data_IF_685254330747
#
_entry.id   IF_685254330747
#
_cell.length_a   1.000
_cell.length_b   1.000
_cell.length_c   1.000
_cell.angle_alpha   90.00
_cell.angle_beta   90.00
_cell.angle_gamma   90.00
#
_symmetry.space_group_name_H-M   'P 1'
#
loop_
_entity.id
_entity.type
_entity.pdbx_description
1 polymer ?
#
# COMPACT_ATOMS: atom_id res chain seq x y z
N UNK A 1 -42.43 -39.07 -21.44
CA UNK A 1 -41.51 -39.03 -20.77
C UNK A 1 -40.58 -39.32 -20.91
N UNK A 2 -39.81 -38.01 -21.41
CA UNK A 2 -38.56 -38.08 -22.56
C UNK A 2 -37.79 -38.63 -21.21
N UNK A 3 -37.03 -40.00 -21.28
CA UNK A 3 -36.27 -40.02 -20.70
C UNK A 3 -34.58 -39.95 -21.05
N UNK A 4 -33.95 -38.67 -20.99
CA UNK A 4 -32.90 -38.17 -22.12
C UNK A 4 -31.88 -39.48 -21.57
N UNK A 5 -30.82 -39.71 -22.49
CA UNK A 5 -30.15 -41.06 -22.31
C UNK A 5 -28.72 -40.52 -21.29
N UNK A 6 -28.76 -41.41 -20.08
CA UNK A 6 -27.64 -40.87 -19.14
C UNK A 6 -26.37 -40.71 -20.10
N UNK A 7 -25.82 -41.29 -20.88
CA UNK A 7 -24.68 -41.67 -21.59
C UNK A 7 -24.29 -40.18 -22.23
N UNK A 8 -25.63 -39.23 -22.80
CA UNK A 8 -25.63 -37.87 -23.48
C UNK A 8 -25.04 -37.08 -22.39
N UNK A 9 -25.73 -37.16 -21.13
CA UNK A 9 -25.19 -36.04 -19.92
C UNK A 9 -23.88 -36.49 -19.79
N UNK A 10 -23.38 -37.41 -19.34
CA UNK A 10 -22.13 -37.88 -19.13
C UNK A 10 -20.69 -37.55 -20.44
N UNK A 11 -21.61 -37.25 -21.43
CA UNK A 11 -20.09 -36.95 -22.54
C UNK A 11 -20.83 -35.19 -23.07
N UNK A 12 -21.66 -35.24 -22.35
CA UNK A 12 -21.49 -33.33 -22.08
C UNK A 12 -20.58 -32.78 -21.45
N UNK A 13 -21.16 -33.65 -19.91
CA UNK A 13 -20.01 -32.90 -18.92
C UNK A 13 -18.91 -33.50 -19.21
N UNK A 14 -18.40 -34.73 -19.58
CA UNK A 14 -17.10 -34.90 -20.15
C UNK A 14 -16.15 -33.09 -20.87
N UNK A 15 -17.11 -33.02 -22.14
CA UNK A 15 -16.73 -31.89 -22.66
C UNK A 15 -16.64 -30.55 -22.09
N UNK A 16 -17.62 -30.24 -21.24
CA UNK A 16 -17.50 -29.17 -20.20
C UNK A 16 -16.09 -28.84 -19.39
N UNK A 17 -15.93 -30.31 -18.82
CA UNK A 17 -14.81 -30.82 -17.66
C UNK A 17 -13.27 -30.14 -18.87
N UNK A 18 -13.35 -30.69 -20.14
CA UNK A 18 -12.24 -31.12 -20.86
C UNK A 18 -12.24 -29.38 -21.29
N UNK A 19 -13.02 -28.76 -21.47
CA UNK A 19 -13.36 -27.08 -22.04
C UNK A 19 -12.87 -26.31 -20.49
N UNK A 20 -13.11 -26.63 -19.87
CA UNK A 20 -12.78 -25.71 -18.33
C UNK A 20 -11.28 -25.34 -18.17
N UNK A 21 -10.99 -24.25 -18.29
CA UNK A 21 -9.54 -23.57 -18.06
C UNK A 21 -9.90 -23.11 -16.49
N UNK A 22 -8.89 -22.84 -16.06
CA UNK A 22 -8.30 -22.17 -15.22
C UNK A 22 -9.05 -20.66 -15.07
N UNK A 23 -8.86 -19.94 -13.87
CA UNK A 23 -10.02 -18.72 -14.19
C UNK A 23 -8.58 -17.47 -14.49
N UNK A 24 -7.47 -17.71 -14.04
CA UNK A 24 -6.48 -17.25 -13.91
C UNK A 24 -5.51 -17.62 -14.57
N UNK A 25 -4.53 -17.34 -14.97
CA UNK A 25 -3.48 -17.67 -15.89
C UNK A 25 -1.57 -17.43 -14.77
N UNK A 26 -1.13 -17.76 -14.95
CA UNK A 26 0.40 -17.20 -14.33
C UNK A 26 0.53 -16.14 -14.60
N UNK A 27 0.28 -15.28 -15.77
CA UNK A 27 0.62 -14.33 -15.90
C UNK A 27 -0.60 -13.32 -15.85
N UNK A 28 -1.68 -13.22 -15.24
CA UNK A 28 -2.90 -12.65 -14.37
C UNK A 28 -1.96 -11.56 -13.83
N UNK A 29 -1.99 -10.44 -13.63
CA UNK A 29 -1.93 -9.64 -13.03
C UNK A 29 -2.49 -8.34 -12.39
N UNK A 30 -3.25 -8.02 -13.34
CA UNK A 30 -4.46 -6.84 -13.71
C UNK A 30 -5.59 -7.53 -12.88
N UNK A 31 -6.39 -6.94 -11.59
CA UNK A 31 -7.24 -7.88 -11.50
C UNK A 31 -8.72 -6.43 -11.49
N UNK A 32 -9.59 -6.79 -11.76
CA UNK A 32 -10.90 -6.47 -10.55
C UNK A 32 -10.88 -6.69 -9.39
N UNK A 33 -10.97 -5.42 -8.44
CA UNK A 33 -11.30 -5.64 -7.16
C UNK A 33 -12.42 -6.32 -6.60
N UNK A 34 -12.22 -7.42 -5.70
CA UNK A 34 -12.68 -7.99 -5.29
C UNK A 34 -14.37 -7.52 -5.01
N UNK A 35 -15.16 -8.14 -5.25
CA UNK A 35 -16.44 -6.46 -4.83
C UNK A 35 -16.83 -6.68 -3.46
N UNK A 36 -16.54 -7.67 -3.04
CA UNK A 36 -16.87 -7.57 -0.91
C UNK A 36 -15.86 -6.13 -0.78
N UNK A 37 -14.56 -6.23 -0.90
CA UNK A 37 -13.63 -5.20 -0.81
C UNK A 37 -14.03 -3.55 -1.61
N UNK A 38 -14.54 -3.94 -3.11
CA UNK A 38 -15.28 -2.55 -3.79
C UNK A 38 -16.37 -2.21 -2.96
N UNK A 39 -17.01 -2.61 -2.64
CA UNK A 39 -18.52 -2.40 -2.30
C UNK A 39 -18.41 -1.08 -1.09
N UNK A 40 -17.31 -1.13 -0.24
CA UNK A 40 -17.23 -0.55 0.70
C UNK A 40 -16.65 0.86 0.43
N UNK A 41 -15.50 0.42 -0.64
CA UNK A 41 -15.19 2.37 -1.11
C UNK A 41 -15.30 2.11 -2.88
N UNK A 42 -16.50 2.18 -3.10
CA UNK A 42 -16.55 1.88 -4.70
C UNK A 42 -15.23 3.12 -5.57
N UNK A 43 -15.31 4.42 -4.98
CA UNK A 43 -14.76 5.70 -4.90
C UNK A 43 -13.17 5.47 -5.40
N UNK A 44 -12.88 4.59 -4.46
CA UNK A 44 -11.19 4.31 -4.24
C UNK A 44 -10.80 3.52 -5.53
N UNK A 45 -11.59 3.04 -6.37
CA UNK A 45 -10.91 2.78 -7.13
C UNK A 45 -11.81 2.20 -8.63
N UNK A 46 -12.04 3.77 -8.91
CA UNK A 46 -12.67 3.93 -9.99
C UNK A 46 -12.04 5.64 -10.55
N UNK A 47 -11.31 5.47 -11.63
CA UNK A 47 -10.77 6.25 -12.29
C UNK A 47 -11.42 8.04 -12.31
N UNK A 48 -11.16 8.70 -11.88
CA UNK A 48 -11.72 10.40 -11.75
C UNK A 48 -11.12 11.26 -13.54
N UNK A 49 -10.02 10.79 -13.64
CA UNK A 49 -9.79 11.81 -14.90
C UNK A 49 -9.59 11.10 -16.03
N UNK A 50 -9.19 10.08 -16.17
CA UNK A 50 -8.58 9.14 -17.17
C UNK A 50 -8.77 7.74 -17.00
N UNK A 51 -9.48 6.94 -18.04
CA UNK A 51 -9.43 5.33 -18.07
C UNK A 51 -8.05 4.92 -18.87
N UNK A 52 -7.34 4.11 -18.41
CA UNK A 52 -6.29 3.42 -18.42
C UNK A 52 -6.59 1.87 -18.90
N UNK A 53 -6.50 1.10 -19.88
CA UNK A 53 -6.64 -0.25 -20.04
C UNK A 53 -7.95 -0.47 -20.48
N UNK A 54 -8.61 -1.92 -20.68
CA UNK A 54 -9.27 -1.90 -21.31
C UNK A 54 -10.82 -2.17 -20.37
N UNK A 55 -10.62 -2.22 -18.69
CA UNK A 55 -11.60 -2.14 -17.49
C UNK A 55 -12.66 -1.16 -17.46
N UNK A 56 -11.87 0.13 -17.67
CA UNK A 56 -12.91 1.24 -17.85
C UNK A 56 -12.69 2.07 -18.96
N UNK A 57 -12.31 1.48 -20.24
CA UNK A 57 -12.48 1.95 -21.47
C UNK A 57 -13.98 2.09 -21.54
N UNK A 58 -14.20 3.17 -22.40
CA UNK A 58 -15.59 3.72 -23.16
C UNK A 58 -16.72 4.43 -21.81
N UNK A 59 -15.91 4.27 -21.05
CA UNK A 59 -16.68 5.21 -19.59
C UNK A 59 -17.28 6.48 -19.89
N UNK A 60 -18.39 6.63 -19.84
CA UNK A 60 -19.00 8.15 -20.36
C UNK A 60 -18.50 9.23 -19.60
N UNK A 61 -18.13 9.08 -18.23
CA UNK A 61 -17.43 9.80 -17.59
C UNK A 61 -15.98 10.92 -17.75
N UNK A 62 -15.13 9.44 -19.02
CA UNK A 62 -14.22 10.27 -19.14
C UNK A 62 -14.26 9.79 -20.67
N UNK A 63 -15.29 10.03 -21.41
CA UNK A 63 -15.18 10.30 -22.72
C UNK A 63 -13.93 11.68 -23.58
N UNK A 64 -14.01 12.94 -22.71
CA UNK A 64 -13.34 13.42 -22.85
C UNK A 64 -11.83 13.28 -22.79
N UNK A 65 -11.50 12.58 -22.25
CA UNK A 65 -10.21 12.46 -22.09
C UNK A 65 -9.19 11.08 -23.48
N UNK A 66 -10.31 10.88 -23.80
CA UNK A 66 -10.27 9.61 -24.93
C UNK A 66 -9.56 10.46 -26.06
N UNK A 67 -9.98 12.00 -26.68
CA UNK A 67 -9.17 12.32 -27.36
C UNK A 67 -8.20 13.41 -27.22
N UNK A 68 -7.89 13.55 -25.45
CA UNK A 68 -6.68 13.63 -25.40
C UNK A 68 -5.53 12.94 -25.26
N UNK A 69 -6.02 11.93 -25.23
CA UNK A 69 -5.18 10.23 -25.21
C UNK A 69 -4.73 10.19 -26.62
N UNK A 70 -5.75 10.21 -28.11
CA UNK A 70 -4.86 10.48 -29.04
C UNK A 70 -4.06 11.58 -29.30
N UNK A 71 -4.49 12.73 -28.86
CA UNK A 71 -3.18 14.19 -29.08
C UNK A 71 -2.02 13.68 -28.53
N UNK A 72 -1.75 13.01 -27.27
CA UNK A 72 -0.77 12.66 -26.59
C UNK A 72 -0.08 11.69 -27.68
N UNK A 73 -0.60 10.57 -28.35
CA UNK A 73 -0.15 8.99 -28.69
C UNK A 73 0.13 9.86 -30.29
N UNK A 74 0.03 10.75 -30.85
CA UNK A 74 0.32 11.27 -32.10
C UNK A 74 1.66 12.18 -31.58
N UNK A 75 1.77 13.38 -29.99
CA UNK A 75 2.92 13.32 -30.18
C UNK A 75 3.73 13.18 -29.96
N UNK A 76 3.39 11.84 -28.49
CA UNK A 76 4.42 10.94 -28.74
C UNK A 76 5.27 9.97 -29.51
N UNK A 77 4.73 9.91 -30.95
CA UNK A 77 4.86 9.06 -32.25
C UNK A 77 6.00 10.23 -32.72
N UNK A 78 5.37 11.76 -32.52
CA UNK A 78 6.15 12.32 -33.81
C UNK A 78 7.57 13.11 -32.85
N UNK A 79 7.54 12.64 -31.54
CA UNK A 79 8.53 12.47 -30.22
C UNK A 79 9.35 11.58 -30.79
N UNK A 80 9.67 10.48 -30.87
CA UNK A 80 10.27 9.19 -31.03
C UNK A 80 11.39 9.36 -32.15
N UNK A 81 12.03 8.59 -31.95
CA UNK A 81 13.02 8.33 -32.91
C UNK A 81 13.27 7.86 -33.63
N UNK A 82 12.11 6.79 -33.77
CA UNK A 82 11.43 5.59 -35.16
C UNK A 82 10.85 6.84 -35.89
N UNK A 83 9.82 7.36 -35.54
CA UNK A 83 8.47 8.20 -36.07
C UNK A 83 7.83 7.08 -37.22
N UNK A 84 7.66 5.82 -36.44
CA UNK A 84 7.44 5.03 -37.37
C UNK A 84 6.04 4.44 -36.70
N UNK A 85 4.52 4.95 -37.07
CA UNK A 85 3.41 4.21 -36.36
C UNK A 85 3.44 2.86 -36.90
N UNK A 86 3.75 2.69 -38.28
CA UNK A 86 3.45 1.10 -38.26
C UNK A 86 4.35 0.18 -37.08
N UNK A 87 5.34 0.30 -36.95
CA UNK A 87 6.40 -0.02 -35.97
C UNK A 87 5.68 -0.52 -34.55
N UNK A 88 4.93 0.90 -34.22
CA UNK A 88 4.19 0.57 -33.05
C UNK A 88 2.94 -0.34 -32.63
N UNK A 89 2.50 -0.16 -33.99
CA UNK A 89 1.24 -0.83 -34.22
C UNK A 89 1.34 -2.38 -33.99
N UNK A 90 2.89 -2.73 -35.20
CA UNK A 90 3.11 -4.56 -34.94
C UNK A 90 3.41 -4.58 -33.44
N UNK A 91 4.18 -3.48 -32.82
CA UNK A 91 4.65 -4.08 -31.42
C UNK A 91 3.60 -4.72 -30.89
N UNK A 92 2.33 -3.44 -30.60
CA UNK A 92 1.22 -4.07 -29.88
C UNK A 92 0.59 -5.29 -30.29
N UNK A 93 0.56 -5.36 -31.81
CA UNK A 93 -0.30 -6.57 -32.53
C UNK A 93 0.55 -8.18 -32.15
N UNK A 94 1.63 -8.01 -31.83
CA UNK A 94 2.45 -9.09 -31.35
C UNK A 94 2.29 -9.54 -30.09
N UNK A 95 2.26 -8.50 -29.21
CA UNK A 95 2.16 -8.69 -27.74
C UNK A 95 0.95 -8.64 -27.18
N UNK A 96 -0.53 -8.77 -28.32
CA UNK A 96 -1.75 -8.56 -27.61
C UNK A 96 -2.38 -9.78 -27.39
N UNK A 97 -1.74 -10.74 -27.34
CA UNK A 97 -2.64 -12.28 -26.46
C UNK A 97 -1.81 -12.03 -25.36
N UNK A 98 -0.62 -12.09 -24.92
CA UNK A 98 -0.22 -11.59 -23.78
C UNK A 98 -0.64 -10.97 -23.10
N UNK A 99 -1.25 -9.83 -23.17
CA UNK A 99 -1.09 -8.08 -22.53
C UNK A 99 -2.96 -9.01 -22.27
N UNK A 100 -3.67 -9.57 -23.10
CA UNK A 100 -5.25 -9.61 -23.11
C UNK A 100 -4.89 -11.19 -21.57
N UNK A 101 -4.13 -11.80 -21.30
CA UNK A 101 -3.98 -13.05 -20.57
C UNK A 101 -3.42 -11.98 -18.65
N UNK A 102 -2.99 -11.31 -18.77
CA UNK A 102 -2.69 -10.23 -17.65
C UNK A 102 -3.66 -9.85 -16.99
N UNK A 103 -4.82 -9.70 -17.67
CA UNK A 103 -6.52 -9.07 -17.14
C UNK A 103 -7.06 -10.10 -16.17
N UNK A 104 -7.50 -10.09 -15.27
CA UNK A 104 -8.76 -11.36 -14.74
C UNK A 104 -10.07 -11.91 -15.00
N UNK A 105 -10.28 -10.70 -16.12
CA UNK A 105 -11.38 -10.83 -16.79
C UNK A 105 -11.49 -10.71 -17.91
N UNK A 106 -12.32 -11.55 -18.34
CA UNK A 106 -12.43 -11.35 -19.87
C UNK A 106 -12.87 -10.13 -20.87
N UNK A 107 -11.69 -9.64 -21.63
CA UNK A 107 -11.76 -8.51 -22.28
C UNK A 107 -12.85 -8.59 -23.48
N UNK A 108 -14.37 -8.03 -22.84
CA UNK A 108 -14.89 -7.75 -24.24
C UNK A 108 -14.88 -7.08 -25.34
N UNK A 109 -13.59 -6.71 -26.05
CA UNK A 109 -13.23 -6.05 -26.74
C UNK A 109 -12.58 -6.72 -27.90
N UNK A 110 -12.75 -6.39 -29.18
CA UNK A 110 -12.11 -7.42 -30.74
C UNK A 110 -10.84 -6.74 -30.59
N UNK A 111 -9.84 -7.81 -31.03
CA UNK A 111 -8.56 -8.26 -31.08
C UNK A 111 -8.32 -6.44 -31.33
N UNK A 112 -8.67 -6.24 -32.67
CA UNK A 112 -8.01 -4.69 -33.88
C UNK A 112 -8.87 -2.82 -32.20
N UNK A 113 -9.84 -3.61 -31.40
CA UNK A 113 -10.38 -2.30 -30.69
C UNK A 113 -9.18 -2.56 -29.18
N UNK A 114 -9.02 -3.54 -28.86
CA UNK A 114 -8.16 -4.12 -27.64
C UNK A 114 -6.47 -3.38 -27.99
N UNK A 115 -6.38 -3.50 -29.19
CA UNK A 115 -4.93 -3.36 -29.87
C UNK A 115 -4.64 -1.92 -30.00
N UNK A 116 -5.90 -1.12 -30.22
CA UNK A 116 -5.99 0.28 -30.10
C UNK A 116 -5.71 1.08 -28.87
N UNK A 117 -6.86 0.48 -27.86
CA UNK A 117 -7.15 0.64 -26.80
C UNK A 117 -5.38 0.81 -26.09
N UNK A 118 -4.74 -0.40 -25.84
CA UNK A 118 -3.54 -0.60 -25.09
C UNK A 118 -2.69 0.55 -26.04
N UNK A 119 -2.38 0.52 -27.24
CA UNK A 119 -1.39 1.70 -27.65
C UNK A 119 -1.67 2.89 -27.62
N UNK A 120 -2.70 3.69 -27.57
CA UNK A 120 -3.46 4.90 -27.44
C UNK A 120 -2.68 5.32 -26.06
N UNK A 121 -3.26 4.38 -24.95
CA UNK A 121 -3.40 4.40 -23.42
C UNK A 121 -1.58 4.50 -23.19
N UNK A 122 -0.58 3.40 -23.43
CA UNK A 122 0.58 3.28 -23.40
C UNK A 122 0.91 4.73 -23.71
N UNK A 123 1.10 4.54 -25.33
CA UNK A 123 1.43 6.48 -25.70
C UNK A 123 1.27 7.73 -24.96
N UNK A 124 -0.20 7.65 -24.27
CA UNK A 124 -0.26 8.67 -23.75
C UNK A 124 0.50 8.48 -22.55
N UNK A 125 0.06 7.79 -21.64
CA UNK A 125 1.52 7.68 -20.40
C UNK A 125 2.61 7.90 -20.47
N UNK A 126 3.57 7.42 -22.09
CA UNK A 126 4.38 7.72 -22.48
C UNK A 126 5.15 9.33 -22.08
N UNK A 127 4.46 9.68 -23.34
CA UNK A 127 4.26 10.97 -23.18
C UNK A 127 4.14 12.43 -22.48
N UNK A 128 2.78 11.72 -21.07
CA UNK A 128 3.30 12.55 -20.54
C UNK A 128 4.29 12.29 -19.39
N UNK A 129 5.06 11.10 -19.26
CA UNK A 129 6.48 10.87 -18.23
C UNK A 129 7.65 11.70 -19.20
N UNK A 130 7.57 11.66 -20.38
CA UNK A 130 8.24 12.90 -21.11
C UNK A 130 8.21 14.41 -21.08
N UNK A 131 6.84 14.59 -20.85
CA UNK A 131 6.80 16.01 -20.79
C UNK A 131 6.61 16.44 -19.16
N UNK A 132 6.68 15.83 -18.44
CA UNK A 132 7.16 16.04 -17.02
C UNK A 132 8.68 15.77 -17.30
N UNK A 133 9.45 15.42 -17.71
CA UNK A 133 11.29 15.50 -17.68
C UNK A 133 11.52 16.66 -18.37
N UNK A 134 10.90 16.47 -19.80
CA UNK A 134 11.97 17.91 -20.34
C UNK A 134 10.60 19.17 -19.78
N UNK A 135 10.11 19.05 -18.99
CA UNK A 135 9.31 20.02 -18.42
C UNK A 135 8.24 20.80 -19.43
N UNK A 136 7.63 20.91 -20.31
CA UNK A 136 6.93 20.62 -21.26
C UNK A 136 5.88 21.15 -20.79
N UNK A 137 4.91 21.82 -21.11
CA UNK A 137 3.78 22.14 -20.78
C UNK A 137 2.71 21.06 -21.01
N UNK A 138 2.31 20.59 -20.14
CA UNK A 138 0.83 19.39 -19.69
C UNK A 138 -0.36 19.85 -20.40
N UNK A 139 -0.66 19.68 -21.53
CA UNK A 139 -1.58 19.62 -22.45
C UNK A 139 -3.11 19.67 -21.19
N UNK A 140 -3.80 19.85 -20.18
CA UNK A 140 -4.55 19.60 -19.55
C UNK A 140 -4.52 20.86 -18.61
N UNK A 141 -6.03 20.78 -18.17
CA UNK A 141 -6.10 22.04 -16.61
C UNK A 141 -5.51 21.21 -15.51
N UNK A 142 -4.76 21.98 -14.90
CA UNK A 142 -3.74 22.28 -13.66
C UNK A 142 -4.53 20.98 -12.99
N UNK A 143 -5.77 21.28 -12.76
CA UNK A 143 -6.48 20.53 -11.02
C UNK A 143 -7.00 19.13 -11.86
N UNK A 144 -6.81 18.90 -12.89
CA UNK A 144 -6.97 17.35 -13.48
C UNK A 144 -5.09 16.81 -13.75
N UNK A 145 -4.63 17.87 -14.08
CA UNK A 145 -2.98 17.35 -13.47
C UNK A 145 -2.64 16.67 -12.32
N UNK A 146 -2.67 16.75 -11.29
CA UNK A 146 -2.86 16.99 -9.67
C UNK A 146 -3.31 15.46 -9.23
N UNK A 147 -4.74 15.16 -10.21
CA UNK A 147 -5.09 13.68 -9.64
C UNK A 147 -4.98 12.91 -10.61
N UNK A 148 -4.08 13.10 -11.84
CA UNK A 148 -3.88 11.78 -12.79
C UNK A 148 -3.10 10.85 -12.39
N UNK A 149 -1.96 10.88 -11.73
CA UNK A 149 -0.90 10.13 -11.04
C UNK A 149 -1.87 9.00 -10.11
N UNK A 150 -2.62 9.42 -9.65
CA UNK A 150 -3.35 8.49 -8.54
C UNK A 150 -4.27 7.40 -9.57
N UNK A 151 -4.79 8.31 -10.58
CA UNK A 151 -5.33 7.51 -11.51
C UNK A 151 -5.06 6.11 -12.49
N UNK A 152 -3.47 6.32 -12.44
CA UNK A 152 -2.34 5.53 -12.98
C UNK A 152 -1.86 4.82 -11.50
N UNK A 153 -2.53 4.55 -10.79
CA UNK A 153 -2.16 3.55 -9.51
C UNK A 153 -3.53 2.77 -9.18
N UNK A 154 -4.48 3.16 -9.98
CA UNK A 154 -5.51 2.35 -9.02
C UNK A 154 -5.18 0.70 -10.36
N UNK A 155 -5.46 -0.04 -8.93
CA UNK A 155 -5.41 -1.50 -9.83
C UNK A 155 -6.31 -1.58 -10.87
N UNK A 156 -7.74 -1.48 -11.04
CA UNK A 156 -8.55 -1.51 -12.24
C UNK A 156 -8.05 -0.68 -13.35
N UNK A 157 -6.61 0.26 -13.27
CA UNK A 157 -6.90 1.39 -14.26
C UNK A 157 -5.38 0.94 -14.72
N UNK A 158 -4.82 -0.73 -15.53
CA UNK A 158 -3.89 -0.57 -15.22
C UNK A 158 -3.23 -0.90 -16.88
N UNK A 159 -2.03 -1.13 -17.50
CA UNK A 159 -1.54 -1.86 -18.72
C UNK A 159 -0.27 -2.73 -18.00
N UNK A 160 0.32 -3.67 -18.55
CA UNK A 160 1.47 -4.07 -18.28
C UNK A 160 2.43 -3.27 -18.94
N UNK A 161 3.26 -3.36 -17.26
CA UNK A 161 4.82 -2.23 -17.80
C UNK A 161 5.64 -3.08 -19.01
N UNK A 162 5.53 -3.87 -18.81
CA UNK A 162 6.66 -4.64 -20.17
C UNK A 162 6.22 -4.04 -21.92
N UNK A 163 4.88 -3.75 -21.86
CA UNK A 163 4.35 -2.99 -22.82
C UNK A 163 4.63 -1.60 -22.98
N UNK A 164 4.35 -0.75 -21.77
CA UNK A 164 5.58 0.49 -21.85
C UNK A 164 6.91 0.59 -22.41
N UNK A 165 7.56 -0.54 -21.42
CA UNK A 165 9.30 -1.10 -21.55
C UNK A 165 9.31 -0.77 -23.08
N UNK A 166 8.77 -2.26 -23.66
CA UNK A 166 8.90 -2.43 -25.33
C UNK A 166 8.75 -0.80 -26.26
N UNK A 167 7.50 -0.52 -25.47
CA UNK A 167 7.18 0.80 -26.48
C UNK A 167 8.03 2.20 -26.61
N UNK A 168 8.53 2.35 -25.04
CA UNK A 168 9.28 3.02 -24.76
C UNK A 168 11.42 2.97 -25.35
N UNK A 169 11.71 1.35 -25.35
CA UNK A 169 12.39 0.93 -26.24
C UNK A 169 12.78 1.29 -27.68
N UNK A 170 11.26 0.84 -28.22
CA UNK A 170 11.42 1.17 -29.52
C UNK A 170 11.45 3.04 -30.10
N UNK A 171 11.11 3.42 -29.20
CA UNK A 171 10.86 4.91 -29.59
C UNK A 171 11.89 5.54 -29.14
N UNK A 172 13.04 5.38 -28.30
CA UNK A 172 13.98 5.58 -28.04
C UNK A 172 15.38 4.84 -28.02
N UNK A 173 15.92 3.85 -28.77
CA UNK A 173 16.75 3.33 -28.89
C UNK A 173 18.03 3.32 -28.56
N UNK A 174 18.71 4.60 -28.47
CA UNK A 174 19.72 5.47 -28.14
C UNK A 174 19.86 5.13 -26.46
N UNK A 175 18.34 4.83 -25.77
CA UNK A 175 18.92 4.66 -24.32
C UNK A 175 18.94 3.25 -24.27
N UNK A 176 19.74 2.20 -24.84
CA UNK A 176 20.19 1.18 -24.45
C UNK A 176 21.54 1.03 -24.67
N UNK A 177 22.08 1.72 -25.42
CA UNK A 177 22.84 1.74 -26.08
C UNK A 177 24.28 2.36 -25.64
N UNK A 178 23.87 3.22 -24.34
CA UNK A 178 24.97 4.61 -24.35
C UNK A 178 25.07 4.46 -22.70
N UNK A 179 26.54 4.44 -22.26
CA UNK A 179 26.98 4.46 -20.86
C UNK A 179 27.11 5.85 -20.56
N UNK A 180 26.50 7.38 -20.92
CA UNK A 180 26.59 8.43 -20.06
C UNK A 180 26.19 9.58 -20.39
N UNK A 181 25.24 9.51 -21.97
CA UNK A 181 24.66 10.40 -22.01
C UNK A 181 23.20 10.83 -22.80
N UNK A 182 22.59 9.50 -21.85
CA UNK A 182 21.32 10.12 -22.87
C UNK A 182 20.25 11.00 -22.52
N UNK A 183 20.16 11.70 -23.71
CA UNK A 183 18.72 12.66 -23.48
C UNK A 183 17.37 12.42 -22.60
N UNK A 184 17.20 10.82 -22.52
CA UNK A 184 16.01 10.32 -22.38
C UNK A 184 16.17 9.32 -20.99
N UNK A 185 15.22 9.74 -19.96
CA UNK A 185 16.05 8.82 -18.38
C UNK A 185 15.21 7.31 -19.05
N UNK A 186 15.91 6.66 -17.48
CA UNK A 186 14.77 5.18 -18.40
C UNK A 186 13.32 4.98 -17.52
N UNK A 187 12.55 4.28 -18.46
CA UNK A 187 11.33 4.08 -18.22
C UNK A 187 10.89 4.38 -16.93
N UNK A 188 11.58 3.21 -16.02
CA UNK A 188 11.66 3.12 -14.19
C UNK A 188 12.15 4.19 -13.47
N UNK A 189 13.16 5.00 -13.74
CA UNK A 189 13.58 6.48 -13.50
C UNK A 189 12.34 7.65 -13.72
N UNK A 190 11.59 7.26 -14.70
CA UNK A 190 10.09 8.45 -15.17
C UNK A 190 9.15 8.47 -14.04
N UNK A 191 8.78 6.52 -14.39
CA UNK A 191 7.73 6.29 -13.44
C UNK A 191 7.98 6.63 -11.97
N UNK A 192 9.35 6.39 -11.52
CA UNK A 192 9.45 6.63 -9.76
C UNK A 192 9.46 8.41 -9.89
N UNK A 193 9.59 9.14 -10.36
CA UNK A 193 9.54 10.52 -10.43
C UNK A 193 8.20 10.99 -10.41
N UNK A 194 7.65 10.39 -11.21
CA UNK A 194 6.41 11.26 -11.48
C UNK A 194 5.27 10.47 -10.93
N UNK A 195 4.88 9.75 -10.97
CA UNK A 195 3.41 8.12 -10.42
C UNK A 195 3.68 7.96 -9.34
N UNK A 196 5.13 7.98 -8.66
CA UNK A 196 5.01 6.94 -7.37
C UNK A 196 4.83 8.50 -6.37
N UNK A 197 4.10 7.81 -5.43
CA UNK A 197 3.62 9.14 -3.90
C UNK A 197 4.74 9.01 -3.14
N UNK A 198 6.03 9.72 -2.82
CA UNK A 198 7.21 9.81 -2.16
C UNK A 198 6.74 10.14 -0.78
N UNK A 199 5.78 10.87 -0.67
CA UNK A 199 5.41 11.40 0.80
C UNK A 199 4.46 9.65 1.59
N UNK A 200 4.11 8.78 0.87
CA UNK A 200 3.57 7.80 1.10
C UNK A 200 4.53 6.48 1.23
N UNK A 201 5.07 6.53 0.22
CA UNK A 201 5.81 5.41 -0.49
C UNK A 201 7.67 5.67 -0.31
N UNK A 202 8.08 6.11 0.96
CA UNK A 202 9.32 6.73 1.12
C UNK A 202 10.20 5.66 0.62
N UNK A 203 11.27 5.88 -0.16
CA UNK A 203 12.20 5.16 -0.51
C UNK A 203 13.44 6.71 -0.85
N UNK A 204 14.68 6.04 -0.02
CA UNK A 204 15.69 6.94 -0.07
C UNK A 204 16.10 6.99 -1.79
N UNK A 205 16.35 7.90 -2.06
CA UNK A 205 16.55 8.47 -3.68
C UNK A 205 17.69 8.47 -3.93
N UNK A 206 18.49 7.51 -3.07
CA UNK A 206 19.93 7.43 -3.13
C UNK A 206 20.36 6.06 -3.01
N UNK A 207 20.15 4.81 -3.95
CA UNK A 207 21.04 3.85 -4.66
C UNK A 207 19.73 2.20 -4.40
N UNK A 208 18.80 2.83 -5.00
CA UNK A 208 18.04 1.72 -5.66
C UNK A 208 18.83 1.33 -6.71
N UNK A 209 18.99 -0.08 -6.80
CA UNK A 209 19.56 -0.41 -7.83
C UNK A 209 18.42 -1.27 -8.86
N UNK A 210 18.33 -1.27 -9.99
CA UNK A 210 17.52 -2.05 -10.68
C UNK A 210 17.62 -3.47 -10.93
N UNK A 211 18.79 -3.95 -9.82
CA UNK A 211 19.18 -5.32 -9.76
C UNK A 211 18.20 -6.09 -8.89
N UNK A 212 17.73 -5.30 -7.90
CA UNK A 212 16.60 -5.79 -6.90
C UNK A 212 15.41 -6.07 -7.02
N UNK A 213 14.90 -5.52 -8.60
CA UNK A 213 13.48 -5.27 -8.61
C UNK A 213 12.99 -6.49 -9.47
N UNK A 214 12.16 -7.41 -8.95
CA UNK A 214 11.72 -8.59 -9.94
C UNK A 214 11.06 -8.10 -10.87
N UNK A 215 10.83 -8.69 -11.92
CA UNK A 215 9.53 -8.31 -13.38
C UNK A 215 8.38 -7.48 -12.68
N UNK A 216 8.72 -6.31 -12.78
CA UNK A 216 7.62 -5.48 -13.20
C UNK A 216 6.29 -6.03 -13.54
N UNK A 217 5.34 -5.58 -12.78
CA UNK A 217 3.61 -6.34 -13.56
C UNK A 217 2.98 -4.96 -14.02
N UNK A 218 2.86 -3.74 -13.06
CA UNK A 218 2.45 -2.38 -13.14
C UNK A 218 2.57 -1.45 -12.45
N UNK A 219 2.08 -0.14 -11.99
CA UNK A 219 2.22 0.69 -11.71
C UNK A 219 2.55 0.44 -10.25
N UNK A 220 1.27 -0.25 -10.04
CA UNK A 220 0.18 -0.75 -8.06
C UNK A 220 1.57 -2.04 -7.99
N UNK A 221 1.95 -2.28 -8.66
CA UNK A 221 2.75 -3.71 -8.20
C UNK A 221 4.27 -2.82 -8.06
N UNK A 222 4.46 -2.06 -8.76
CA UNK A 222 5.91 -1.34 -8.27
C UNK A 222 5.73 -0.21 -7.19
N UNK A 223 4.73 0.38 -7.01
CA UNK A 223 4.43 0.94 -5.84
C UNK A 223 4.56 -0.20 -4.62
N UNK A 224 4.11 -0.88 -3.97
CA UNK A 224 4.47 -2.09 -3.43
C UNK A 224 5.90 -2.61 -3.77
N UNK A 225 6.41 -2.79 -4.81
CA UNK A 225 8.09 -3.24 -4.63
C UNK A 225 8.54 -2.16 -3.76
N UNK A 226 8.72 -0.84 -4.42
CA UNK A 226 9.39 -0.08 -3.73
C UNK A 226 9.32 0.04 -2.30
N UNK A 227 8.09 -0.23 -1.64
CA UNK A 227 7.85 0.02 -0.08
C UNK A 227 8.72 -1.16 0.54
N UNK A 228 8.74 -2.59 -0.17
CA UNK A 228 8.79 -3.52 0.11
C UNK A 228 10.38 -3.35 0.56
N UNK A 229 11.19 -2.61 -0.44
CA UNK A 229 12.69 -2.79 -0.99
C UNK A 229 13.24 -1.83 0.28
N UNK A 230 12.28 -0.67 0.42
CA UNK A 230 12.71 0.66 1.82
C UNK A 230 12.73 0.02 2.82
N UNK A 231 11.89 -1.22 3.36
CA UNK A 231 11.81 -2.04 4.22
C UNK A 231 12.87 -2.82 5.20
N UNK A 232 12.89 -2.38 6.20
CA UNK A 232 14.03 -3.75 6.92
C UNK A 232 13.34 -5.17 7.14
N UNK A 233 11.98 -5.10 7.22
CA UNK A 233 11.23 -6.40 7.50
C UNK A 233 11.61 -7.38 5.97
N UNK A 234 11.79 -6.74 5.09
CA UNK A 234 12.12 -7.35 3.62
C UNK A 234 13.56 -8.15 3.37
N UNK A 235 14.25 -9.43 3.27
CA UNK A 235 15.19 -9.99 3.03
C UNK A 235 15.02 -9.98 1.86
N UNK A 236 15.48 -9.96 0.69
CA UNK A 236 15.78 -11.13 -0.17
C UNK A 236 16.51 -12.16 -0.23
N UNK A 237 17.18 -12.74 0.61
CA UNK A 237 18.46 -13.88 0.82
C UNK A 237 17.46 -14.53 1.79
N UNK A 238 16.33 -14.88 2.49
CA UNK A 238 15.53 -15.71 3.19
C UNK A 238 14.37 -16.02 2.27
N UNK A 239 14.35 -17.40 1.70
CA UNK A 239 13.20 -17.89 0.89
C UNK A 239 12.09 -18.33 1.91
N UNK A 240 11.19 -17.14 1.40
CA UNK A 240 9.86 -16.54 1.85
C UNK A 240 9.74 -16.18 3.02
N UNK A 241 8.65 -14.94 3.55
CA UNK A 241 7.79 -14.36 3.91
C UNK A 241 7.34 -15.32 5.54
N UNK A 242 8.47 -15.53 6.27
CA UNK A 242 7.87 -16.87 7.81
C UNK A 242 6.23 -15.92 7.87
N UNK A 243 5.05 -16.86 7.81
CA UNK A 243 3.61 -16.50 8.24
C UNK A 243 3.03 -17.72 8.77
N UNK A 244 3.55 -17.92 10.43
CA UNK A 244 3.09 -18.86 10.92
C UNK A 244 2.29 -18.61 12.19
N UNK A 245 1.63 -17.44 12.19
CA UNK A 245 1.31 -16.87 13.85
C UNK A 245 -0.02 -15.95 13.54
N UNK A 246 -1.09 -16.85 14.53
CA UNK A 246 -1.68 -16.28 14.85
C UNK A 246 -1.78 -15.37 16.22
N UNK A 247 -2.23 -13.95 15.61
CA UNK A 247 -2.29 -12.81 16.70
C UNK A 247 -3.60 -12.56 16.89
N UNK A 248 -4.09 -12.87 18.19
CA UNK A 248 -5.36 -13.09 19.00
C UNK A 248 -6.09 -12.02 19.55
N UNK A 249 -5.13 -10.99 19.66
CA UNK A 249 -5.54 -9.65 19.96
C UNK A 249 -4.68 -8.41 20.14
N UNK A 250 -4.71 -6.77 19.67
CA UNK A 250 -4.21 -5.73 19.84
C UNK A 250 -4.75 -4.91 20.75
N UNK A 251 -4.10 -4.23 21.49
CA UNK A 251 -4.71 -2.87 21.98
C UNK A 251 -4.54 -1.72 21.57
N UNK A 252 -5.62 -0.54 21.52
CA UNK A 252 -5.31 0.76 20.85
C UNK A 252 -4.31 1.27 21.76
N UNK A 253 -3.78 2.27 20.67
CA UNK A 253 -2.71 3.01 21.01
C UNK A 253 -2.89 3.69 22.90
N UNK A 254 -4.56 4.21 23.24
CA UNK A 254 -4.92 4.86 24.32
C UNK A 254 -4.78 3.69 25.37
N UNK A 255 -4.91 2.74 25.14
CA UNK A 255 -4.84 1.64 26.53
C UNK A 255 -3.94 0.81 26.57
N UNK A 256 -2.89 0.80 25.48
CA UNK A 256 -1.36 0.55 24.97
C UNK A 256 -0.54 1.93 25.97
N UNK A 257 -1.13 2.98 25.99
CA UNK A 257 -0.10 4.50 26.91
C UNK A 257 -0.73 4.71 28.47
N UNK A 258 -2.19 3.82 28.15
CA UNK A 258 -2.31 3.55 29.74
C UNK A 258 -1.83 2.12 30.47
N UNK A 259 -1.37 1.33 29.85
CA UNK A 259 -0.55 0.06 30.45
C UNK A 259 0.96 0.66 30.77
N UNK A 260 1.40 1.86 30.01
CA UNK A 260 2.47 2.69 30.33
C UNK A 260 3.27 2.65 29.20
N UNK A 261 2.98 1.87 27.52
CA UNK A 261 3.74 1.88 26.86
C UNK A 261 3.61 3.17 25.92
N UNK A 262 5.30 4.08 25.74
CA UNK A 262 5.06 4.98 25.21
C UNK A 262 5.21 4.47 23.41
N UNK A 263 5.17 5.92 22.83
CA UNK A 263 5.05 5.95 21.28
C UNK A 263 6.13 7.05 20.85
N UNK A 264 6.96 6.59 19.70
CA UNK A 264 8.09 7.53 19.60
C UNK A 264 8.12 7.33 17.72
N UNK A 265 8.20 8.48 17.47
CA UNK A 265 8.56 8.19 15.74
C UNK A 265 10.00 7.42 15.31
N UNK A 266 10.03 6.81 14.99
CA UNK A 266 10.92 5.97 14.28
C UNK A 266 11.85 6.75 13.39
N UNK A 267 12.95 7.24 13.54
CA UNK A 267 13.58 8.66 13.26
C UNK A 267 14.79 7.55 12.19
N UNK A 268 14.86 5.97 12.28
CA UNK A 268 15.88 4.94 11.81
C UNK A 268 15.43 4.93 10.14
N UNK A 269 13.75 4.80 10.12
CA UNK A 269 13.61 4.22 8.72
C UNK A 269 12.44 5.38 8.51
N UNK A 270 12.25 5.81 6.99
CA UNK A 270 10.67 6.34 6.50
C UNK A 270 10.14 4.85 5.80
N UNK A 271 9.92 4.73 5.86
CA UNK A 271 9.22 3.31 4.93
C UNK A 271 8.28 3.11 5.98
N UNK A 272 7.30 2.97 5.81
CA UNK A 272 5.85 2.88 6.38
C UNK A 272 5.70 1.29 7.26
N UNK A 273 6.12 0.69 6.65
CA UNK A 273 6.21 -1.00 7.28
C UNK A 273 7.60 -1.27 8.68
N UNK A 274 8.36 -0.07 8.67
CA UNK A 274 9.56 -0.61 9.68
C UNK A 274 8.66 0.11 11.10
N UNK A 275 7.55 -0.98 11.51
CA UNK A 275 7.91 -1.05 13.07
C UNK A 275 8.92 -1.34 14.08
N UNK A 276 8.99 -0.83 15.05
CA UNK A 276 10.21 -1.02 16.12
C UNK A 276 9.39 -1.02 17.47
N UNK A 277 9.71 -2.07 18.39
CA UNK A 277 9.28 -2.33 19.94
C UNK A 277 10.88 -1.97 20.19
N UNK A 278 11.38 -1.37 21.02
CA UNK A 278 12.65 -0.98 22.39
C UNK A 278 12.24 -0.80 23.92
N UNK A 279 12.52 -1.67 24.73
CA UNK A 279 11.65 -2.01 25.78
C UNK A 279 10.30 -1.68 25.78
N UNK A 280 9.35 -0.46 26.50
CA UNK A 280 8.35 -0.28 26.62
C UNK A 280 7.89 0.47 25.48
N UNK A 281 8.72 0.64 24.43
CA UNK A 281 8.26 1.84 23.85
C UNK A 281 8.20 1.81 21.96
N UNK A 282 7.23 1.81 21.78
CA UNK A 282 6.44 1.56 20.56
C UNK A 282 7.38 2.75 19.50
N UNK A 283 8.12 2.21 18.42
CA UNK A 283 8.57 3.31 17.66
C UNK A 283 7.67 2.97 16.30
N UNK A 284 6.92 4.24 15.80
CA UNK A 284 6.49 3.66 14.47
C UNK A 284 6.91 4.66 13.45
N UNK A 285 7.11 5.31 12.22
CA UNK A 285 7.41 5.65 11.14
C UNK A 285 6.30 6.23 11.15
N UNK A 286 6.88 7.79 10.61
CA UNK A 286 5.84 8.99 10.44
C UNK A 286 4.96 8.73 9.23
N UNK A 287 3.76 9.05 9.20
CA UNK A 287 3.10 8.87 8.10
C UNK A 287 2.30 10.35 8.12
N UNK A 288 2.17 10.89 7.01
CA UNK A 288 0.90 12.13 6.34
C UNK A 288 -0.10 11.18 6.09
N UNK A 289 -1.44 11.79 6.50
CA UNK A 289 -2.72 11.40 5.96
C UNK A 289 -2.89 12.71 5.72
N UNK A 290 -3.47 12.54 3.80
CA UNK A 290 -4.45 13.05 3.52
C UNK A 290 -5.21 12.71 2.82
N UNK A 291 -5.83 13.56 1.53
CA UNK A 291 -7.53 13.16 1.12
C UNK A 291 -6.76 12.12 -0.31
N UNK A 292 -5.75 11.75 -0.21
CA UNK A 292 -5.35 10.53 -1.29
C UNK A 292 -4.74 9.35 -1.08
N UNK A 293 -4.32 9.39 0.36
CA UNK A 293 -3.55 8.67 1.27
C UNK A 293 -4.60 7.25 1.13
N UNK A 294 -5.83 7.24 1.72
CA UNK A 294 -6.75 5.99 1.31
C UNK A 294 -6.51 5.20 -0.15
N UNK A 295 -6.96 6.37 -1.25
CA UNK A 295 -6.75 5.72 -2.41
C UNK A 295 -5.35 5.08 -2.32
N UNK A 296 -4.38 5.30 -2.22
CA UNK A 296 -3.20 4.57 -2.90
C UNK A 296 -3.50 3.35 -1.79
N UNK A 297 -3.37 3.63 -0.89
CA UNK A 297 -3.35 1.90 0.53
C UNK A 297 -4.19 1.26 -0.30
N UNK A 298 -5.87 1.46 -0.53
CA UNK A 298 -6.56 0.85 -0.93
C UNK A 298 -6.51 -0.08 -2.34
N UNK A 299 -5.30 0.57 -2.98
CA UNK A 299 -5.52 -0.40 -4.24
C UNK A 299 -4.05 -1.11 -3.95
N UNK A 300 -3.08 -0.53 -3.17
CA UNK A 300 -1.74 -1.28 -2.86
C UNK A 300 -2.64 -2.83 -1.89
N UNK A 301 -3.16 -2.64 -1.33
CA UNK A 301 -3.93 -3.65 -0.22
C UNK A 301 -4.83 -4.78 -1.16
N UNK A 302 -5.74 -4.10 -2.18
CA UNK A 302 -6.53 -4.84 -2.79
C UNK A 302 -5.60 -5.41 -4.29
N UNK A 303 -4.49 -5.17 -4.48
CA UNK A 303 -3.12 -6.25 -5.41
C UNK A 303 -2.76 -6.84 -4.37
N UNK A 304 -2.83 -6.54 -2.92
CA UNK A 304 -1.65 -7.70 -2.25
C UNK A 304 -2.56 -9.26 -1.87
N UNK A 305 -4.45 -8.59 -1.85
CA UNK A 305 -4.94 -9.70 -1.61
C UNK A 305 -5.49 -10.34 -3.19
N UNK A 306 -5.05 -10.16 -3.83
CA UNK A 306 -5.16 -10.49 -5.10
C UNK A 306 -4.08 -11.27 -5.78
N UNK A 307 -2.98 -11.11 -5.73
CA UNK A 307 -1.72 -11.19 -6.38
C UNK A 307 -0.98 -11.97 -5.53
N UNK A 308 -0.11 -11.28 -4.22
CA UNK A 308 0.78 -11.39 -3.47
C UNK A 308 0.57 -11.98 -1.83
N UNK A 309 -0.72 -12.86 -1.46
CA UNK A 309 -1.10 -13.08 -0.47
C UNK A 309 -0.41 -13.39 0.62
N UNK A 310 0.77 -14.60 0.46
CA UNK A 310 1.62 -14.81 0.96
C UNK A 310 3.13 -14.07 1.27
N UNK A 311 2.82 -12.67 0.61
CA UNK A 311 3.87 -11.47 0.60
C UNK A 311 2.93 -9.85 1.00
N UNK A 312 2.10 -10.26 2.29
CA UNK A 312 0.99 -9.27 2.41
C UNK A 312 1.50 -8.18 3.65
N UNK A 313 2.67 -7.72 3.37
CA UNK A 313 3.35 -6.88 4.53
C UNK A 313 2.10 -5.39 4.55
N UNK A 314 2.11 -5.05 3.30
CA UNK A 314 0.80 -3.65 4.06
C UNK A 314 -0.03 -4.02 4.55
N UNK A 315 -0.98 -5.27 4.30
CA UNK A 315 -2.23 -6.35 5.01
C UNK A 315 -1.74 -6.12 6.32
N UNK A 316 -0.64 -7.12 6.65
CA UNK A 316 -0.28 -6.53 8.35
C UNK A 316 -0.22 -5.40 9.16
N UNK A 317 0.71 -4.34 8.39
CA UNK A 317 0.98 -3.14 8.65
C UNK A 317 -0.69 -2.46 8.93
N UNK A 318 -1.80 -2.55 8.03
CA UNK A 318 -2.65 -1.86 7.80
C UNK A 318 -3.86 -2.63 8.95
N UNK A 319 -3.70 -4.41 9.38
CA UNK A 319 -4.20 -4.48 10.84
C UNK A 319 -3.75 -4.08 11.80
N UNK A 320 -2.33 -3.70 12.37
CA UNK A 320 -1.88 -2.74 13.23
C UNK A 320 -2.84 -1.66 13.32
N UNK A 321 -2.62 -0.87 12.57
CA UNK A 321 -2.74 0.25 12.18
C UNK A 321 -4.87 0.34 13.23
N UNK A 322 -5.55 -0.71 12.32
CA UNK A 322 -7.04 -1.00 12.44
C UNK A 322 -6.94 -1.29 13.97
N UNK A 323 -6.08 -2.13 14.85
CA UNK A 323 -6.36 -2.26 15.96
C UNK A 323 -5.60 -1.31 17.04
N UNK A 324 -4.92 -0.16 16.67
CA UNK A 324 -3.74 1.21 17.13
C UNK A 324 -5.32 2.02 17.09
N UNK A 325 -5.72 2.44 15.95
CA UNK A 325 -6.51 3.34 15.81
C UNK A 325 -8.36 3.24 15.81
N UNK A 326 -8.42 3.02 17.12
CA UNK A 326 -9.88 2.45 17.03
C UNK A 326 -10.64 3.91 17.46
N UNK A 327 -10.55 5.01 17.77
CA UNK A 327 -11.49 6.37 17.91
C UNK A 327 -10.04 7.38 17.85
N UNK A 328 -10.71 8.47 17.55
CA UNK A 328 -10.29 9.73 17.28
C UNK A 328 -9.10 10.49 18.48
N UNK A 329 -9.73 9.73 19.78
CA UNK A 329 -8.23 9.84 21.05
C UNK A 329 -7.14 9.39 20.52
N UNK A 330 -6.85 7.95 20.19
CA UNK A 330 -5.77 7.44 19.27
C UNK A 330 -4.78 8.13 18.06
N UNK A 331 -5.66 8.74 17.28
CA UNK A 331 -5.53 9.39 16.41
C UNK A 331 -4.79 10.75 16.81
N UNK A 332 -5.60 11.26 18.41
CA UNK A 332 -4.66 12.60 18.76
C UNK A 332 -3.30 12.03 19.53
N UNK A 333 -3.36 11.48 19.94
CA UNK A 333 -2.34 10.66 20.87
C UNK A 333 -1.03 10.33 20.07
N UNK A 334 -1.25 9.99 18.58
CA UNK A 334 -0.33 9.77 17.45
C UNK A 334 0.24 10.99 17.09
N UNK A 335 -0.88 11.68 16.84
CA UNK A 335 -0.31 13.31 16.69
C UNK A 335 0.15 13.98 17.24
N UNK A 336 0.07 14.00 18.51
CA UNK A 336 0.89 14.70 19.59
C UNK A 336 2.23 13.93 19.96
N UNK A 337 2.35 13.11 19.47
CA UNK A 337 3.75 12.40 19.09
C UNK A 337 4.39 12.45 17.86
N UNK A 338 4.02 13.28 17.20
CA UNK A 338 4.49 13.14 15.97
C UNK A 338 4.33 11.98 14.70
N UNK A 339 3.62 11.17 15.38
CA UNK A 339 3.60 10.31 14.26
C UNK A 339 2.40 9.89 13.12
N UNK A 340 1.57 10.86 13.43
CA UNK A 340 0.85 11.52 12.62
C UNK A 340 1.21 12.58 11.84
N UNK A 341 1.11 13.20 10.49
CA UNK A 341 0.58 14.44 9.88
C UNK A 341 -0.44 14.44 9.54
N UNK A 342 -1.71 15.03 10.35
CA UNK A 342 -3.03 15.16 9.94
C UNK A 342 -3.43 16.08 8.68
N UNK A 343 -3.64 15.77 7.32
CA UNK A 343 -4.25 16.87 6.48
C UNK A 343 -5.34 17.19 6.10
N UNK A 344 -6.43 15.80 6.76
CA UNK A 344 -7.48 15.78 6.56
C UNK A 344 -8.45 16.59 7.95
N UNK A 345 -7.56 17.19 8.94
CA UNK A 345 -8.04 18.51 9.30
C UNK A 345 -9.00 17.70 10.42
N UNK A 346 -9.67 16.63 10.75
CA UNK A 346 -10.42 15.83 11.42
C UNK A 346 -9.91 14.61 11.89
N UNK A 347 -9.57 14.08 13.07
CA UNK A 347 -8.75 13.17 13.57
C UNK A 347 -9.92 11.47 13.57
N UNK A 348 -11.13 12.82 13.71
CA UNK A 348 -12.40 11.16 13.44
C UNK A 348 -11.95 10.54 11.61
N UNK A 349 -11.88 11.43 11.17
CA UNK A 349 -12.24 11.00 9.58
C UNK A 349 -10.68 10.37 9.43
N UNK A 350 -9.40 10.70 9.95
CA UNK A 350 -8.51 9.14 10.06
C UNK A 350 -8.41 8.04 10.34
N UNK A 351 -9.20 8.26 11.83
CA UNK A 351 -9.70 6.57 12.13
C UNK A 351 -11.06 6.02 11.70
N UNK A 352 -12.10 7.27 11.03
CA UNK A 352 -12.70 6.03 9.70
C UNK A 352 -11.67 5.68 8.90
N UNK A 353 -10.67 6.13 8.11
CA UNK A 353 -10.12 5.95 7.29
C UNK A 353 -9.31 4.42 7.76
N UNK A 354 -8.48 4.72 8.62
CA UNK A 354 -7.88 3.26 8.55
C UNK A 354 -8.63 1.54 9.17
N UNK A 355 -9.55 2.28 9.58
CA UNK A 355 -10.77 1.26 10.61
C UNK A 355 -11.55 0.44 9.29
N UNK A 356 -12.15 1.38 7.98
CA UNK A 356 -12.26 1.06 6.92
C UNK A 356 -11.39 0.71 6.04
N UNK A 357 -10.05 0.77 6.17
CA UNK A 357 -9.07 0.00 5.16
C UNK A 357 -9.14 -2.08 6.07
N UNK A 358 -9.67 -2.03 6.98
CA UNK A 358 -9.46 -3.49 7.31
C UNK A 358 -10.67 -3.89 6.95
N UNK A 359 -11.47 -3.60 6.68
CA UNK A 359 -13.04 -4.16 5.90
C UNK A 359 -13.12 -4.98 5.37
N UNK A 360 -13.25 -6.33 4.67
CA UNK A 360 -13.33 -7.27 4.06
C UNK A 360 -11.84 -7.61 3.06
N UNK A 361 -11.03 -7.54 4.13
CA UNK A 361 -9.27 -8.16 3.96
C UNK A 361 -9.51 -9.35 4.47
N UNK A 362 -9.15 -10.37 3.40
CA UNK A 362 -8.73 -11.63 4.12
C UNK A 362 -7.24 -11.94 4.94
N UNK A 363 -7.46 -11.97 5.93
CA UNK A 363 -6.32 -11.84 7.13
C UNK A 363 -5.94 -13.25 7.11
N UNK A 364 -5.13 -14.40 6.72
CA UNK A 364 -4.94 -15.71 7.20
C UNK A 364 -3.42 -15.90 7.75
N UNK A 365 -2.51 -14.93 8.06
CA UNK A 365 -1.30 -15.22 9.03
C UNK A 365 -0.71 -13.57 9.11
N UNK A 366 0.36 -13.42 9.96
CA UNK A 366 1.01 -12.65 10.32
C UNK A 366 2.33 -12.75 9.71
N UNK A 367 3.52 -11.58 9.82
CA UNK A 367 4.43 -11.72 9.28
C UNK A 367 5.15 -11.82 11.09
N UNK A 368 6.22 -12.99 11.46
CA UNK A 368 6.63 -12.81 12.46
C UNK A 368 7.29 -12.15 12.83
N UNK A 369 8.24 -11.16 12.31
CA UNK A 369 8.44 -10.09 13.21
C UNK A 369 7.52 -9.22 13.67
N UNK A 370 6.21 -8.81 13.04
CA UNK A 370 5.25 -8.02 13.78
C UNK A 370 4.63 -8.69 14.59
N UNK A 371 4.06 -10.11 14.62
CA UNK A 371 3.80 -11.03 15.69
C UNK A 371 4.40 -11.08 16.97
N UNK A 372 5.57 -10.83 17.13
CA UNK A 372 6.76 -10.81 18.04
C UNK A 372 6.54 -9.67 18.46
N UNK A 373 6.69 -8.29 18.18
CA UNK A 373 6.28 -6.98 18.43
C UNK A 373 4.97 -7.00 19.53
N UNK A 374 3.89 -7.60 18.89
CA UNK A 374 2.55 -7.63 19.58
C UNK A 374 2.35 -8.83 20.48
N UNK A 375 3.22 -9.46 20.71
CA UNK A 375 2.95 -10.74 21.78
C UNK A 375 3.77 -10.01 22.68
N UNK A 376 4.99 -9.46 22.73
CA UNK A 376 5.59 -8.36 23.84
C UNK A 376 5.07 -7.06 24.22
N UNK A 377 4.11 -6.98 23.51
CA UNK A 377 2.99 -5.48 23.81
C UNK A 377 1.91 -6.19 24.37
N UNK A 378 1.52 -7.37 24.61
CA UNK A 378 0.69 -7.95 25.09
C UNK A 378 0.66 -8.01 26.32
N UNK A 379 1.75 -9.03 26.58
CA UNK A 379 2.29 -9.88 27.55
C UNK A 379 2.46 -8.80 28.23
N UNK A 380 3.44 -7.45 27.96
CA UNK A 380 3.33 -6.47 29.21
C UNK A 380 2.06 -5.52 29.63
N UNK A 381 1.06 -5.59 28.71
CA UNK A 381 -0.29 -4.86 29.13
C UNK A 381 -1.12 -6.15 30.19
N UNK A 382 -0.90 -7.19 30.13
CA UNK A 382 -1.54 -8.61 30.62
C UNK A 382 -0.92 -8.39 32.36
N UNK A 383 -0.10 -7.98 32.50
CA UNK A 383 0.70 -7.44 33.91
C UNK A 383 -0.04 -6.54 34.39
N UNK A 384 -1.05 -6.98 35.40
CA UNK A 384 -1.81 -6.26 36.22
C UNK A 384 -0.81 -4.77 37.14
N UNK A 385 0.51 -5.16 37.56
CA UNK A 385 1.14 -4.42 38.04
C UNK A 385 1.67 -3.06 37.66
N UNK A 386 1.75 -3.26 35.65
CA UNK A 386 2.37 -2.77 34.59
C UNK A 386 1.32 -1.47 34.39
N UNK A 387 0.03 -1.77 34.85
CA UNK A 387 -0.97 -0.75 34.24
C UNK A 387 -1.39 -0.01 35.92
N UNK A 388 -0.72 -0.63 36.83
CA UNK A 388 -0.88 0.12 38.14
C UNK A 388 0.23 1.09 38.52
N UNK A 389 1.51 0.64 37.97
CA UNK A 389 2.51 1.37 38.26
C UNK A 389 2.30 2.80 37.20
N UNK A 390 2.10 2.50 35.93
CA UNK A 390 1.72 3.52 34.88
C UNK A 390 0.40 4.29 35.65
N UNK A 391 -0.35 3.83 36.11
CA UNK A 391 -1.75 4.80 37.04
C UNK A 391 -0.84 5.69 37.78
N UNK A 392 -0.10 5.24 38.67
CA UNK A 392 0.66 5.49 39.93
C UNK A 392 1.74 6.51 39.50
N UNK A 393 1.81 6.81 38.12
CA UNK A 393 3.15 7.49 37.71
C UNK A 393 2.64 8.65 37.27
N UNK A 394 1.26 8.40 36.70
CA UNK A 394 0.75 9.41 36.22
C UNK A 394 -0.36 10.26 36.60
N UNK A 395 -0.34 9.93 37.96
CA UNK A 395 -1.78 10.78 38.90
C UNK A 395 -0.69 11.09 39.93
N UNK A 396 0.34 10.59 40.19
CA UNK A 396 1.12 11.57 41.56
C UNK A 396 2.54 11.73 41.04
N UNK A 397 3.30 11.00 39.56
CA UNK A 397 4.56 11.53 39.26
C UNK A 397 4.54 12.64 38.24
N UNK A 398 3.39 12.95 37.87
CA UNK A 398 3.58 14.21 36.47
C UNK A 398 3.78 15.65 36.66
N UNK A 399 4.53 16.11 38.01
CA UNK A 399 5.04 17.12 37.71
C UNK A 399 6.31 16.95 38.93
N UNK A 400 6.77 17.93 38.61
CA UNK A 400 8.06 17.60 40.03
C UNK A 400 7.46 17.80 41.27
N UNK A 401 6.42 18.78 41.82
CA UNK A 401 6.05 18.82 42.82
C UNK A 401 5.00 18.01 43.61
N UNK A 402 4.29 17.43 42.48
CA UNK A 402 3.26 16.18 42.83
C UNK A 402 4.04 14.88 43.12
N UNK A 403 5.32 14.58 42.32
CA UNK A 403 6.26 13.92 42.77
C UNK A 403 7.20 14.00 44.18
N UNK A 404 7.71 15.07 44.37
CA UNK A 404 8.27 15.23 46.01
C UNK A 404 7.00 15.18 47.12
N UNK A 405 5.95 15.54 46.60
CA UNK A 405 5.39 15.17 47.60
C UNK A 405 4.77 13.93 47.91
N UNK A 406 4.63 12.98 46.42
CA UNK A 406 4.20 11.69 46.78
C UNK A 406 5.40 11.03 47.18
N UNK A 407 6.41 11.58 47.27
CA UNK A 407 7.95 10.68 47.80
C UNK A 407 7.86 10.77 49.38
N UNK A 408 7.65 12.24 50.07
CA UNK A 408 7.32 12.74 51.33
C UNK A 408 6.40 11.85 52.28
N UNK A 409 5.23 11.65 51.83
CA UNK A 409 4.29 11.07 51.71
C UNK A 409 4.08 9.36 52.14
N UNK A 410 5.48 9.13 51.39
CA UNK A 410 5.36 7.36 51.31
C UNK A 410 6.48 7.11 52.46
N UNK A 411 7.47 8.15 52.17
CA UNK A 411 8.66 8.41 53.51
C UNK A 411 7.86 8.56 54.79
N UNK A 412 7.06 9.14 54.93
CA UNK A 412 6.21 9.63 56.06
C UNK A 412 5.53 8.20 56.54
N UNK A 413 5.19 7.51 56.11
CA UNK A 413 4.27 6.14 55.99
C UNK A 413 4.76 5.41 56.44
N UNK A 414 6.10 5.27 55.43
CA UNK A 414 7.23 4.35 56.19
C UNK A 414 8.02 4.04 57.66
N UNK A 415 7.96 6.02 57.72
CA UNK A 415 8.38 6.10 59.66
C UNK A 415 7.46 5.70 60.57
N UNK A 416 6.30 5.86 59.90
CA UNK A 416 5.00 5.75 60.69
C UNK A 416 4.72 4.31 61.09
N UNK A 417 4.98 3.29 60.06
CA UNK A 417 5.24 1.63 60.34
C UNK A 417 6.13 1.30 61.05
N UNK A 418 7.44 2.00 61.23
CA UNK A 418 8.26 2.18 61.99
C UNK A 418 8.26 2.08 63.61
N UNK A 419 7.60 3.42 63.43
CA UNK A 419 7.78 3.85 64.62
C UNK A 419 6.41 3.28 65.20
N UNK A 420 5.13 2.45 65.02
CA UNK A 420 4.31 1.54 65.29
C UNK A 420 5.07 0.23 65.92
N UNK A 421 5.98 -0.37 65.34
CA UNK A 421 6.27 -1.54 65.40
C UNK A 421 7.08 -1.50 66.34
N UNK A 422 7.99 -0.35 66.34
CA UNK A 422 8.66 -0.15 67.59
C UNK A 422 7.74 0.47 69.30
N UNK A 423 6.86 0.86 68.64
CA UNK A 423 5.42 0.94 69.98
C UNK A 423 5.32 -0.68 70.45
N UNK A 424 4.56 -1.07 69.26
CA UNK A 424 4.21 -2.17 69.99
C UNK A 424 5.38 -3.65 70.69
N UNK A 425 6.74 -3.65 70.09
CA UNK A 425 7.64 -4.00 70.94
C UNK A 425 7.64 -3.83 71.91
N UNK A 426 7.87 -2.55 72.23
CA UNK A 426 7.68 -1.59 73.68
C UNK A 426 6.85 -2.40 75.10
N UNK A 427 6.03 -2.56 73.97
CA UNK A 427 4.39 -3.22 74.82
C UNK A 427 4.27 -5.04 75.52
N UNK A 428 5.33 -5.66 74.49
CA UNK A 428 5.04 -6.49 74.72
C UNK A 428 6.43 -7.78 75.20
N UNK A 429 7.47 -6.68 75.11
CA UNK A 429 8.95 -6.74 76.37
C UNK A 429 8.14 -5.98 77.41
#
# INVERSE_FOLDING_TARGET
MEGGNPNDVLIKINAMLEEAQPLLTDECCIYRVPHEIRKFKKDAYTPKVVSIGPFHHGNPKLLRMEDQKRLYCRQFIERSETKNLKSFVSCVQELEPEVRRCYSDDIKLSIEKHIRVILVDCCFILELLCRYHHRDAILLPPRLGNFMHYDLLLLENQVPFFVLEKLHNLAFPSTLNSRGQNNYPSLLWLTFHYIIPNYIISSDKVGLSLSNVSTIAHFTDLSRKLLLISSHLFQPSVSGCSRTAEVTHLYSASKLKEAGVNFEVNKNSQCLLDLQLSGHTLRIPFIRVDDNTEIVLRNLLAFEQCHCVNESYLTDYITVFDYLINTDKDVDLLIKKGIIDNWLSDSNAVAEMFNGLGVNIMQTDFNVKYSSIFQDLNDFCAHPWNRKVATLRRDYCNTPWKTVASIAGIFLLILTIIQTVFSILQVVH
#
